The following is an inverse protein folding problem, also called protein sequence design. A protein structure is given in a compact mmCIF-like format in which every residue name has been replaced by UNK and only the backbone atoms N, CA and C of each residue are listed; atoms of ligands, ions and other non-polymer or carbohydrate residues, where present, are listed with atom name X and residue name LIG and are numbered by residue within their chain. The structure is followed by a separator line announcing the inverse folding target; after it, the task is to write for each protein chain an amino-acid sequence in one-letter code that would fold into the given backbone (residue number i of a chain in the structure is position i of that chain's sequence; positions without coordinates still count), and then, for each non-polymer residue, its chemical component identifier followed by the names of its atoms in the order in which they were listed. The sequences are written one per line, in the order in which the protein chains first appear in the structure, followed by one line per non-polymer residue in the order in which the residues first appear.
data_IF_684004827424
#
_entry.id   IF_684004827424
#
_cell.length_a   1.000
_cell.length_b   1.000
_cell.length_c   1.000
_cell.angle_alpha   90.00
_cell.angle_beta   90.00
_cell.angle_gamma   90.00
#
_symmetry.space_group_name_H-M   'P 1'
#
loop_
_entity.id
_entity.type
_entity.pdbx_description
1 polymer ?
#
# COMPACT_ATOMS: atom_id res chain seq x y z
N UNK A 1 -8.33 7.51 -3.41
CA UNK A 1 -8.94 9.07 -3.28
C UNK A 1 -10.66 8.37 -2.29
N UNK A 2 -10.81 9.39 -1.58
CA UNK A 2 -12.03 8.96 -0.85
C UNK A 2 -12.91 9.89 -1.27
N UNK A 3 -14.29 10.05 -1.36
CA UNK A 3 -15.70 10.74 -1.90
C UNK A 3 -16.64 10.77 -0.83
N UNK A 4 -16.89 11.99 0.04
CA UNK A 4 -17.86 11.92 0.89
C UNK A 4 -19.10 12.08 0.31
N UNK A 5 -20.18 11.68 0.71
CA UNK A 5 -21.50 11.21 0.17
C UNK A 5 -22.49 12.89 0.19
N UNK A 6 -22.22 14.09 0.62
CA UNK A 6 -22.48 15.67 0.10
C UNK A 6 -22.47 15.76 -1.33
N UNK A 7 -22.98 15.63 -2.05
CA UNK A 7 -23.16 16.08 -3.89
C UNK A 7 -22.62 15.16 -4.57
N UNK A 8 -23.00 14.08 -4.68
CA UNK A 8 -23.33 12.69 -5.73
C UNK A 8 -23.76 13.77 -6.88
N UNK A 9 -24.03 14.58 -7.87
CA UNK A 9 -24.53 14.31 -9.07
C UNK A 9 -24.90 13.27 -9.30
N UNK A 10 -26.26 13.35 -10.13
CA UNK A 10 -26.88 12.38 -10.61
C UNK A 10 -26.68 12.02 -12.28
N UNK A 11 -25.56 11.17 -12.33
CA UNK A 11 -25.42 11.07 -13.81
C UNK A 11 -25.69 9.95 -14.08
N UNK A 12 -26.69 10.00 -15.18
CA UNK A 12 -27.35 8.93 -16.22
C UNK A 12 -26.59 8.14 -16.73
N UNK A 13 -26.13 6.72 -17.21
CA UNK A 13 -25.64 6.14 -17.57
C UNK A 13 -26.75 4.99 -18.28
N UNK A 14 -26.14 4.35 -19.16
CA UNK A 14 -26.85 3.15 -20.16
C UNK A 14 -27.72 2.41 -19.45
N UNK A 15 -28.22 1.73 -19.80
CA UNK A 15 -29.99 1.23 -19.02
C UNK A 15 -30.64 1.31 -17.99
N UNK A 16 -30.55 2.66 -18.07
CA UNK A 16 -31.64 3.74 -16.91
C UNK A 16 -30.74 3.52 -15.35
N UNK A 17 -29.30 3.29 -15.59
CA UNK A 17 -29.22 3.37 -14.37
C UNK A 17 -28.13 5.12 -14.13
N UNK A 18 -27.61 4.85 -12.72
CA UNK A 18 -26.98 5.97 -12.34
C UNK A 18 -25.51 5.91 -12.38
N UNK A 19 -24.57 7.07 -12.59
CA UNK A 19 -22.94 6.70 -11.97
C UNK A 19 -22.78 6.29 -10.36
N UNK A 20 -22.63 5.17 -9.88
CA UNK A 20 -22.21 4.85 -8.37
C UNK A 20 -20.67 4.98 -8.00
N UNK A 21 -20.50 6.14 -7.27
CA UNK A 21 -18.95 6.36 -7.39
C UNK A 21 -18.38 5.27 -6.12
N UNK A 22 -16.87 4.31 -6.51
CA UNK A 22 -16.59 4.01 -5.80
C UNK A 22 -15.60 4.49 -4.66
N UNK A 23 -15.09 4.00 -3.49
CA UNK A 23 -14.21 4.59 -2.91
C UNK A 23 -12.75 3.46 -2.37
N UNK A 24 -12.06 3.94 -3.07
CA UNK A 24 -10.46 3.52 -3.04
C UNK A 24 -9.99 2.75 -2.00
N UNK A 25 -9.88 3.91 -0.69
CA UNK A 25 -9.36 3.19 0.25
C UNK A 25 -10.66 2.56 1.16
N UNK A 26 -11.70 2.58 1.21
CA UNK A 26 -12.85 1.71 1.62
C UNK A 26 -12.67 0.30 0.85
N UNK A 27 -12.45 0.64 -0.41
CA UNK A 27 -12.73 -0.40 -1.08
C UNK A 27 -10.91 -1.46 -0.61
N UNK A 28 -9.82 -0.76 -0.47
CA UNK A 28 -8.55 -1.32 -0.15
C UNK A 28 -8.93 -2.36 1.05
N UNK A 29 -9.08 -1.10 2.39
CA UNK A 29 -9.56 -1.88 3.48
C UNK A 29 -10.23 -3.03 3.19
N UNK A 30 -11.40 -3.18 2.79
CA UNK A 30 -12.15 -4.35 2.84
C UNK A 30 -11.27 -5.55 2.42
N UNK A 31 -10.68 -5.33 1.14
CA UNK A 31 -10.19 -6.50 0.36
C UNK A 31 -8.39 -7.01 1.57
N UNK A 32 -8.09 -5.98 2.23
CA UNK A 32 -7.06 -6.09 2.88
C UNK A 32 -7.40 -7.31 3.81
N UNK A 33 -8.26 -7.00 4.64
CA UNK A 33 -9.19 -7.22 5.57
C UNK A 33 -10.00 -8.87 5.64
N UNK A 34 -10.25 -9.14 4.86
CA UNK A 34 -10.96 -10.08 4.09
C UNK A 34 -9.51 -11.19 3.78
N UNK A 35 -8.86 -10.66 2.96
CA UNK A 35 -7.39 -11.80 2.33
C UNK A 35 -7.42 -12.97 3.41
N UNK A 36 -7.05 -14.58 2.87
CA UNK A 36 -7.18 -15.24 3.36
C UNK A 36 -5.64 -15.94 2.97
N UNK A 37 -4.94 -15.76 1.62
CA UNK A 37 -3.62 -16.07 1.38
C UNK A 37 -2.66 -15.18 1.12
N UNK A 38 -2.71 -14.37 0.37
CA UNK A 38 -1.95 -13.09 0.63
C UNK A 38 -2.42 -11.79 0.18
N UNK A 39 -1.18 -10.85 0.80
CA UNK A 39 -1.82 -9.43 0.55
C UNK A 39 0.21 -8.84 -0.10
N UNK A 40 0.20 -8.48 -0.95
CA UNK A 40 1.22 -7.95 -1.68
C UNK A 40 0.99 -6.53 -1.78
N UNK A 41 1.81 -5.22 -1.40
CA UNK A 41 1.78 -4.00 -1.49
C UNK A 41 3.28 -3.58 -2.21
N UNK A 42 3.06 -2.92 -3.05
CA UNK A 42 4.40 -2.70 -3.76
C UNK A 42 4.26 -0.87 -3.67
N UNK A 43 5.10 0.13 -2.69
CA UNK A 43 4.79 1.54 -2.79
C UNK A 43 6.13 2.65 -3.25
N UNK A 44 6.05 3.18 -4.12
CA UNK A 44 7.17 4.69 -3.86
C UNK A 44 7.61 5.04 -2.15
N UNK A 45 6.36 5.23 -1.28
CA UNK A 45 6.41 4.87 0.04
C UNK A 45 4.85 4.23 0.43
N UNK A 46 5.16 3.88 1.75
CA UNK A 46 4.11 3.41 2.54
C UNK A 46 4.27 3.57 4.11
N UNK A 47 3.45 4.42 4.31
CA UNK A 47 3.25 4.80 5.88
C UNK A 47 2.42 3.88 6.45
N UNK A 48 3.03 3.63 7.72
CA UNK A 48 2.56 2.25 8.58
C UNK A 48 1.45 2.85 9.30
N UNK A 49 1.39 4.19 10.00
CA UNK A 49 0.54 4.87 10.86
C UNK A 49 -0.79 5.58 10.45
N UNK A 50 -0.73 5.48 9.12
CA UNK A 50 -2.43 5.95 8.26
C UNK A 50 -3.40 4.87 8.94
N UNK A 51 -4.74 5.45 8.78
CA UNK A 51 -6.21 4.96 8.78
C UNK A 51 -6.35 5.09 7.31
N UNK A 52 -6.76 3.46 6.55
CA UNK A 52 -7.72 3.45 5.54
C UNK A 52 -9.21 4.12 5.38
N UNK A 53 -9.71 3.89 6.91
CA UNK A 53 -10.79 4.29 6.87
C UNK A 53 -11.31 5.64 7.76
N UNK A 54 -11.26 6.98 7.50
CA UNK A 54 -11.33 8.33 8.14
C UNK A 54 -12.84 8.72 8.54
N UNK A 55 -13.59 8.33 7.19
CA UNK A 55 -15.21 9.74 7.38
C UNK A 55 -16.20 9.02 8.75
N UNK A 56 -16.47 9.47 9.79
CA UNK A 56 -16.84 9.06 10.93
C UNK A 56 -18.81 9.09 10.57
N UNK A 57 -18.92 9.25 9.60
CA UNK A 57 -20.61 9.12 9.32
C UNK A 57 -20.73 7.97 8.38
N UNK A 58 -19.18 7.13 8.13
CA UNK A 58 -19.70 5.71 7.69
C UNK A 58 -18.77 4.84 8.22
N UNK A 59 -18.54 4.86 9.88
CA UNK A 59 -17.61 3.81 10.48
C UNK A 59 -17.87 2.76 9.73
N UNK A 60 -16.63 1.82 9.17
CA UNK A 60 -16.60 0.14 9.36
C UNK A 60 -15.81 -0.22 10.83
N UNK A 61 -16.73 -1.68 11.06
CA UNK A 61 -16.28 -2.22 11.86
C UNK A 61 -14.23 -2.19 11.95
N UNK A 62 -13.91 -1.92 13.04
CA UNK A 62 -12.06 -2.01 12.85
C UNK A 62 -11.56 -1.12 12.33
N UNK A 63 -12.21 -0.12 11.71
CA UNK A 63 -11.54 1.16 10.39
C UNK A 63 -10.53 1.69 11.22
N UNK A 64 -10.79 2.41 12.37
CA UNK A 64 -10.05 2.66 13.29
C UNK A 64 -8.08 1.92 12.95
N UNK A 65 -8.15 1.12 12.92
CA UNK A 65 -6.78 0.38 12.59
C UNK A 65 -5.86 1.18 11.84
N UNK A 66 -4.77 0.94 12.17
CA UNK A 66 -3.47 1.63 11.34
C UNK A 66 -3.28 0.45 10.34
N UNK A 67 -2.60 0.81 9.00
CA UNK A 67 -2.64 -0.25 8.33
C UNK A 67 -1.14 -1.34 8.41
N UNK A 68 -0.36 -0.33 9.76
CA UNK A 68 0.93 -1.47 9.55
C UNK A 68 0.15 -2.24 10.69
N UNK A 69 -0.34 -2.37 11.47
CA UNK A 69 -1.18 -3.43 12.48
C UNK A 69 -1.98 -4.30 11.72
N UNK A 70 -3.09 -3.61 10.84
CA UNK A 70 -3.80 -4.74 10.05
C UNK A 70 -3.05 -5.34 9.52
N UNK A 71 -1.78 -4.77 8.69
CA UNK A 71 -0.52 -5.95 7.95
C UNK A 71 -0.24 -6.84 8.76
N UNK A 72 0.46 -6.78 9.88
CA UNK A 72 0.69 -7.67 11.00
C UNK A 72 0.01 -8.77 11.15
N UNK A 73 -1.47 -8.02 11.44
CA UNK A 73 -2.39 -9.00 12.03
C UNK A 73 -2.67 -10.10 11.49
N UNK A 74 -2.64 -9.40 10.01
CA UNK A 74 -3.00 -10.42 8.69
C UNK A 74 -1.66 -11.65 8.50
N UNK A 75 -1.00 -10.83 8.62
CA UNK A 75 0.49 -12.18 9.00
C UNK A 75 0.69 -13.18 9.92
N UNK A 76 0.36 -12.92 11.17
CA UNK A 76 -0.25 -13.63 12.39
C UNK A 76 -1.56 -14.87 12.17
N UNK A 77 -2.30 -14.21 11.27
CA UNK A 77 -3.31 -15.02 11.01
C UNK A 77 -2.99 -15.76 9.44
N UNK A 78 -1.97 -16.56 9.35
CA UNK A 78 -1.08 -16.92 8.71
C UNK A 78 -1.50 -16.56 6.92
N UNK A 79 -1.40 -15.27 6.94
CA UNK A 79 -1.89 -14.80 5.58
C UNK A 79 -0.57 -14.27 4.76
N UNK A 80 -0.24 -14.60 3.99
CA UNK A 80 1.59 -14.12 3.54
C UNK A 80 1.27 -12.52 2.88
N UNK A 81 1.70 -12.11 3.79
CA UNK A 81 2.40 -10.26 3.54
C UNK A 81 3.71 -9.89 3.06
N UNK A 82 3.93 -9.61 2.01
CA UNK A 82 5.05 -8.81 1.60
C UNK A 82 4.53 -7.28 1.17
N UNK A 83 5.61 -6.85 1.96
CA UNK A 83 5.43 -5.18 1.32
C UNK A 83 7.12 -4.69 0.52
N UNK A 84 7.00 -4.30 -0.66
CA UNK A 84 8.05 -4.04 -1.16
C UNK A 84 7.99 -2.16 -1.21
N UNK A 85 9.38 -1.62 -0.79
CA UNK A 85 9.26 -0.07 -0.60
C UNK A 85 10.15 -0.05 -1.59
N UNK A 86 9.95 1.30 -2.15
CA UNK A 86 11.55 2.23 -2.92
C UNK A 86 12.76 2.63 -1.86
N UNK A 87 13.54 2.27 -1.70
CA UNK A 87 14.73 2.63 -0.94
C UNK A 87 15.46 4.09 -1.36
N UNK A 88 14.90 5.04 -0.61
CA UNK A 88 15.50 6.49 -0.95
C UNK A 88 16.77 6.57 -0.50
N UNK A 89 17.59 6.29 -1.41
CA UNK A 89 19.21 6.59 -0.94
C UNK A 89 19.88 7.76 -0.75
N UNK A 90 18.55 8.98 -1.08
CA UNK A 90 19.18 9.83 0.07
C UNK A 90 19.38 10.24 1.46
N UNK A 91 18.75 9.07 2.00
CA UNK A 91 19.34 8.93 3.30
C UNK A 91 20.82 8.65 3.81
N UNK A 92 21.27 8.48 2.90
CA UNK A 92 22.96 8.01 3.38
C UNK A 92 23.80 9.28 3.82
N UNK A 93 23.77 9.35 4.84
CA UNK A 93 24.78 10.20 5.80
C UNK A 93 23.92 11.37 6.48
N UNK A 94 23.50 11.22 7.94
CA UNK A 94 23.71 11.63 8.90
C UNK A 94 22.58 13.10 8.92
N UNK A 95 22.68 13.17 8.18
CA UNK A 95 21.63 14.60 7.78
C UNK A 95 20.06 14.79 7.50
N UNK A 96 19.20 13.17 7.70
CA UNK A 96 17.70 13.06 8.16
C UNK A 96 17.36 11.58 7.80
N UNK A 97 17.07 11.07 8.90
CA UNK A 97 16.60 9.88 8.64
C UNK A 97 15.00 9.63 7.55
N UNK A 98 14.76 10.48 7.09
CA UNK A 98 13.81 10.55 6.60
C UNK A 98 13.64 10.72 5.06
N UNK A 99 15.08 10.71 4.89
CA UNK A 99 15.82 10.97 3.27
C UNK A 99 15.85 12.50 2.85
N UNK A 100 15.42 13.14 1.71
CA UNK A 100 15.06 14.16 1.86
C UNK A 100 13.61 14.04 1.05
N UNK A 101 13.04 13.05 0.68
CA UNK A 101 11.87 12.73 0.17
C UNK A 101 10.98 12.54 0.56
N UNK A 102 11.12 12.30 2.22
CA UNK A 102 10.09 11.84 3.00
C UNK A 102 9.33 10.57 3.40
N UNK A 103 9.85 9.50 2.61
CA UNK A 103 9.31 8.44 2.51
C UNK A 103 9.21 7.22 2.90
N UNK A 104 9.04 7.60 4.26
CA UNK A 104 9.33 6.70 5.41
C UNK A 104 9.69 5.37 5.45
N UNK A 105 10.66 5.21 4.15
CA UNK A 105 10.57 3.46 4.22
C UNK A 105 11.75 2.94 5.18
N UNK A 106 13.00 3.17 5.93
CA UNK A 106 13.48 2.86 7.02
C UNK A 106 12.35 2.59 8.26
N UNK A 107 11.84 3.40 8.24
CA UNK A 107 10.92 3.65 9.56
C UNK A 107 9.96 2.61 9.17
N UNK A 108 9.48 2.43 7.49
CA UNK A 108 8.37 1.22 7.96
C UNK A 108 9.16 -0.32 7.50
N UNK A 109 10.29 -0.43 7.35
CA UNK A 109 10.85 -1.42 7.23
C UNK A 109 11.48 -2.15 8.85
N UNK A 110 11.62 -1.22 9.74
CA UNK A 110 11.99 -1.12 11.30
C UNK A 110 10.64 -2.00 11.68
N UNK A 111 9.73 -0.93 10.81
CA UNK A 111 8.20 -1.32 11.98
C UNK A 111 7.92 -3.18 11.44
N UNK A 112 8.54 -3.56 10.59
CA UNK A 112 8.42 -4.90 10.09
C UNK A 112 9.14 -5.42 10.66
N UNK A 113 10.67 -5.75 11.30
CA UNK A 113 11.58 -6.42 11.13
C UNK A 113 11.31 -7.30 12.38
N UNK A 114 10.22 -7.38 13.20
CA UNK A 114 10.06 -8.14 14.50
C UNK A 114 9.10 -8.83 14.25
N UNK A 115 8.10 -9.30 12.60
CA UNK A 115 7.23 -9.55 12.61
C UNK A 115 6.74 -10.57 11.21
N UNK A 116 5.76 -11.39 11.39
CA UNK A 116 5.38 -12.27 10.11
C UNK A 116 5.55 -12.06 8.59
N UNK A 117 5.31 -10.25 8.64
CA UNK A 117 4.87 -9.50 7.39
C UNK A 117 6.47 -9.37 7.32
N UNK A 118 6.50 -9.41 5.61
CA UNK A 118 8.32 -9.84 5.30
C UNK A 118 8.08 -7.96 4.54
N UNK A 119 8.55 -7.32 4.68
CA UNK A 119 8.83 -6.07 4.40
C UNK A 119 10.59 -5.37 3.64
N UNK A 120 10.52 -5.43 2.76
CA UNK A 120 12.17 -5.28 1.63
C UNK A 120 12.19 -3.82 1.31
N UNK A 121 13.28 -3.20 1.16
CA UNK A 121 13.73 -1.71 0.69
C UNK A 121 14.59 -2.21 -0.74
N UNK A 122 13.73 -1.65 -1.77
CA UNK A 122 13.97 -1.86 -3.11
C UNK A 122 14.57 -1.14 -3.84
N UNK A 123 15.60 -0.57 -4.54
CA UNK A 123 16.55 -0.31 -4.91
C UNK A 123 15.94 -0.04 -6.33
N UNK A 124 16.36 0.97 -7.29
CA UNK A 124 16.21 1.16 -8.18
C UNK A 124 17.50 1.36 -9.38
N UNK A 125 17.85 0.27 -9.59
CA UNK A 125 19.32 0.06 -9.96
C UNK A 125 18.91 0.29 -12.14
N UNK A 126 19.97 0.26 -12.69
CA UNK A 126 19.50 0.14 -14.14
C UNK A 126 21.01 -1.18 -14.44
N UNK A 127 20.12 -1.62 -15.65
CA UNK A 127 20.83 -2.88 -16.23
C UNK A 127 22.03 -2.35 -16.85
N UNK A 128 22.74 -1.45 -16.62
CA UNK A 128 23.86 -0.80 -17.57
C UNK A 128 25.17 -0.67 -16.55
N UNK A 129 26.07 -0.98 -17.09
CA UNK A 129 27.96 -0.47 -17.21
C UNK A 129 28.24 0.74 -17.18
N UNK A 130 27.61 1.37 -15.98
CA UNK A 130 27.76 3.07 -15.94
C UNK A 130 29.25 3.46 -15.21
N UNK A 131 29.32 4.77 -15.06
CA UNK A 131 30.48 5.21 -14.20
C UNK A 131 29.42 5.26 -12.78
N UNK A 132 30.25 5.30 -11.61
CA UNK A 132 30.10 5.48 -10.23
C UNK A 132 29.14 7.08 -10.16
N UNK A 133 29.80 8.00 -10.76
CA UNK A 133 28.69 8.95 -11.02
C UNK A 133 27.59 9.02 -11.25
N UNK A 134 27.60 8.58 -12.35
CA UNK A 134 25.47 8.21 -13.12
C UNK A 134 25.05 7.15 -11.78
N UNK A 135 25.73 6.41 -11.66
CA UNK A 135 24.77 5.10 -10.68
C UNK A 135 24.45 6.37 -9.64
N UNK A 136 25.32 7.34 -8.72
CA UNK A 136 25.08 8.12 -7.73
C UNK A 136 23.49 8.67 -8.37
N UNK A 137 23.79 9.65 -9.12
CA UNK A 137 22.66 9.71 -10.40
C UNK A 137 21.79 9.16 -10.16
N UNK A 138 21.63 7.80 -10.75
CA UNK A 138 20.53 7.20 -10.83
C UNK A 138 19.61 6.88 -9.63
N UNK A 139 20.62 6.61 -8.66
CA UNK A 139 19.87 6.33 -7.24
C UNK A 139 19.14 7.19 -6.17
N UNK A 140 19.48 8.91 -6.83
CA UNK A 140 19.05 10.00 -6.24
C UNK A 140 17.79 10.34 -7.17
N UNK A 141 17.82 10.32 -8.36
CA UNK A 141 16.67 10.71 -8.99
C UNK A 141 15.83 9.83 -10.24
N UNK A 142 15.58 8.31 -9.73
CA UNK A 142 14.88 7.31 -10.16
C UNK A 142 14.36 6.70 -9.14
N UNK A 143 13.22 5.74 -9.44
CA UNK A 143 12.34 5.61 -8.47
C UNK A 143 11.55 4.52 -8.75
N UNK A 144 11.14 3.43 -7.81
CA UNK A 144 10.19 2.60 -8.06
C UNK A 144 8.32 3.43 -7.63
N UNK A 145 8.41 4.00 -8.67
CA UNK A 145 6.94 4.47 -8.20
C UNK A 145 5.82 4.09 -9.07
N UNK A 146 5.65 2.53 -8.53
CA UNK A 146 4.71 1.53 -9.02
C UNK A 146 3.72 1.80 -7.81
N UNK A 147 2.49 2.26 -7.63
CA UNK A 147 1.23 1.75 -6.14
C UNK A 147 0.40 0.48 -6.53
N UNK A 148 0.87 -0.48 -6.17
CA UNK A 148 0.29 -1.55 -6.33
C UNK A 148 -0.06 -2.09 -4.91
N UNK A 149 -1.45 -2.80 -5.05
CA UNK A 149 -2.19 -3.87 -3.69
C UNK A 149 -2.99 -4.98 -4.44
N UNK A 150 -2.01 -6.05 -3.98
CA UNK A 150 -2.89 -7.32 -4.94
C UNK A 150 -2.79 -8.30 -3.65
N UNK A 151 -4.34 -8.84 -3.60
CA UNK A 151 -4.82 -9.44 -2.54
C UNK A 151 -5.20 -10.98 -3.59
N UNK A 152 -5.68 -12.13 -2.58
CA UNK A 152 -6.42 -12.85 -2.92
C UNK A 152 -7.76 -12.62 -2.31
N UNK A 153 -9.12 -12.96 -2.69
CA UNK A 153 -10.53 -12.43 -2.98
C UNK A 153 -11.11 -13.56 -3.44
N UNK A 154 -12.69 -13.58 -2.37
CA UNK A 154 -13.59 -14.67 -2.86
C UNK A 154 -13.63 -14.26 -4.12
N UNK A 155 -14.49 -15.53 -4.99
CA UNK A 155 -14.62 -15.79 -6.16
C UNK A 155 -16.47 -15.10 -5.63
N UNK A 156 -16.74 -14.07 -6.84
CA UNK A 156 -17.96 -13.50 -6.84
C UNK A 156 -18.95 -14.55 -6.57
N UNK A 157 -19.00 -15.62 -7.18
CA UNK A 157 -20.16 -16.65 -6.88
C UNK A 157 -20.19 -17.72 -5.42
N UNK A 158 -19.31 -16.68 -4.59
CA UNK A 158 -18.96 -17.63 -3.11
C UNK A 158 -18.43 -18.79 -3.32
N UNK A 159 -17.76 -19.45 -3.78
CA UNK A 159 -16.93 -20.66 -3.85
C UNK A 159 -15.76 -20.62 -3.19
N UNK A 160 -15.45 -20.63 -2.13
CA UNK A 160 -14.29 -20.39 -1.21
C UNK A 160 -13.11 -21.86 -1.40
N UNK A 161 -13.73 -22.93 -2.47
CA UNK A 161 -12.65 -23.92 -2.32
C UNK A 161 -12.16 -24.30 -4.03
N UNK A 162 -12.06 -23.13 -4.73
CA UNK A 162 -11.21 -23.32 -6.13
C UNK A 162 -9.59 -22.86 -5.70
N UNK A 163 -9.11 -23.51 -5.56
CA UNK A 163 -7.23 -23.42 -5.70
C UNK A 163 -6.92 -23.31 -7.07
#
# INVERSE_FOLDING_TARGET
MHIYLMDILKIPIAKSKHYESHRCWDDIFDVIMNAKHLVYIIGYSVYTEIKLVRDSKRSKPEGDIKLGDLLKRKASENVRVNVLIWDDRTSVGSLKKDGLMATHDEETEKFFEDNDANCMLCHRDRDLSGSIVQDLQITTMFTHHQKIVVVDAAMPNGDTNRK
#
